data_IF_533728552911
#
_entry.id   IF_533728552911
#
_cell.length_a   1.000
_cell.length_b   1.000
_cell.length_c   1.000
_cell.angle_alpha   90.00
_cell.angle_beta   90.00
_cell.angle_gamma   90.00
#
_symmetry.space_group_name_H-M   'P 1'
#
loop_
_entity.id
_entity.type
_entity.pdbx_description
1 polymer ?
#
# COMPACT_ATOMS: atom_id res chain seq x y z
N UNK A 1 -28.22 -46.43 -0.07
CA UNK A 1 -28.03 -44.88 -1.24
C UNK A 1 -27.68 -43.23 -0.71
N UNK A 2 -28.25 -43.25 0.23
CA UNK A 2 -28.62 -41.66 0.17
C UNK A 2 -27.45 -40.83 1.28
N UNK A 3 -26.82 -41.60 2.22
CA UNK A 3 -25.51 -41.30 3.22
C UNK A 3 -24.40 -40.73 2.46
N UNK A 4 -24.41 -41.17 1.21
CA UNK A 4 -23.18 -41.28 0.81
C UNK A 4 -23.28 -39.63 -0.38
N UNK A 5 -24.02 -39.41 -0.42
CA UNK A 5 -24.63 -38.00 -1.10
C UNK A 5 -24.30 -36.82 -0.61
N UNK A 6 -25.35 -36.80 1.25
CA UNK A 6 -25.23 -36.27 2.10
C UNK A 6 -23.62 -35.20 2.73
N UNK A 7 -22.74 -36.71 2.73
CA UNK A 7 -21.72 -36.47 3.24
C UNK A 7 -20.64 -35.75 1.97
N UNK A 8 -20.94 -35.82 0.71
CA UNK A 8 -20.32 -35.35 -0.03
C UNK A 8 -20.36 -34.06 -0.44
N UNK A 9 -21.93 -33.29 -0.30
CA UNK A 9 -22.15 -32.55 -0.61
C UNK A 9 -21.93 -31.15 0.53
N UNK A 10 -21.66 -31.81 2.23
CA UNK A 10 -21.27 -31.06 3.13
C UNK A 10 -19.48 -30.83 3.25
N UNK A 11 -19.29 -31.59 2.77
CA UNK A 11 -17.84 -31.57 2.50
C UNK A 11 -17.14 -30.34 1.55
N UNK A 12 -18.05 -30.59 0.68
CA UNK A 12 -17.90 -29.73 -0.64
C UNK A 12 -18.46 -28.18 -0.06
N UNK A 13 -18.95 -27.80 0.25
CA UNK A 13 -19.66 -26.58 1.15
C UNK A 13 -18.25 -26.05 2.17
N UNK A 14 -18.06 -27.40 2.78
CA UNK A 14 -17.38 -26.84 3.97
C UNK A 14 -15.68 -26.51 2.83
N UNK A 15 -15.45 -27.12 2.43
CA UNK A 15 -14.13 -26.60 1.34
C UNK A 15 -14.59 -25.45 0.64
N UNK A 16 -15.10 -25.10 0.20
CA UNK A 16 -15.60 -23.76 -0.55
C UNK A 16 -15.49 -23.11 0.34
N UNK A 17 -16.44 -22.63 1.78
CA UNK A 17 -16.45 -21.78 3.34
C UNK A 17 -15.12 -21.58 3.16
N UNK A 18 -13.89 -22.50 3.54
CA UNK A 18 -12.55 -22.39 4.07
C UNK A 18 -11.94 -21.68 2.78
N UNK A 19 -12.12 -22.04 1.52
CA UNK A 19 -11.18 -21.54 0.58
C UNK A 19 -11.75 -19.53 0.76
N UNK A 20 -12.85 -19.06 0.81
CA UNK A 20 -13.70 -17.85 0.95
C UNK A 20 -12.85 -17.35 1.93
N UNK A 21 -12.66 -17.84 3.19
CA UNK A 21 -12.36 -17.30 4.05
C UNK A 21 -10.60 -17.12 4.43
N UNK A 22 -9.96 -18.32 3.45
CA UNK A 22 -8.29 -17.83 3.64
C UNK A 22 -8.42 -16.84 2.15
N UNK A 23 -9.77 -16.80 1.06
CA UNK A 23 -9.47 -15.55 0.20
C UNK A 23 -9.65 -14.16 0.76
N UNK A 24 -10.46 -13.93 1.57
CA UNK A 24 -11.02 -13.05 2.09
C UNK A 24 -9.79 -12.64 3.65
N UNK A 25 -8.89 -13.65 3.98
CA UNK A 25 -8.01 -13.32 5.09
C UNK A 25 -6.66 -12.97 4.21
N UNK A 26 -6.43 -13.22 2.66
CA UNK A 26 -5.04 -13.00 2.36
C UNK A 26 -5.96 -11.81 1.14
N UNK A 27 -6.97 -11.14 0.65
CA UNK A 27 -6.65 -10.31 -0.10
C UNK A 27 -7.79 -8.85 0.15
N UNK A 28 -8.18 -9.50 1.28
CA UNK A 28 -9.03 -8.30 2.21
C UNK A 28 -8.47 -7.30 3.13
N UNK A 29 -8.07 -5.74 2.84
CA UNK A 29 -6.91 -4.95 3.58
C UNK A 29 -7.21 -4.89 4.71
N UNK A 30 -8.21 -4.82 5.21
CA UNK A 30 -8.51 -4.78 6.76
C UNK A 30 -8.50 -5.94 7.15
N UNK A 31 -8.59 -7.11 6.47
CA UNK A 31 -9.01 -8.82 7.61
C UNK A 31 -7.32 -8.51 8.16
N UNK A 32 -7.18 -9.08 9.82
CA UNK A 32 -6.58 -8.87 10.82
C UNK A 32 -6.21 -10.66 10.95
N UNK A 33 -6.49 -11.77 10.34
CA UNK A 33 -7.16 -13.26 10.38
C UNK A 33 -5.87 -13.98 10.58
N UNK A 34 -4.89 -13.30 9.50
CA UNK A 34 -3.54 -13.78 9.35
C UNK A 34 -2.39 -13.17 10.15
N UNK A 35 -3.05 -12.39 11.52
CA UNK A 35 -2.13 -11.23 12.09
C UNK A 35 -1.54 -9.68 11.73
N UNK A 36 -2.19 -9.13 13.19
CA UNK A 36 -2.22 -7.73 12.97
C UNK A 36 -1.33 -6.60 11.85
N UNK A 37 -2.05 -5.72 11.50
CA UNK A 37 -1.39 -5.04 10.41
C UNK A 37 -1.54 -3.46 10.67
N UNK A 38 -0.75 -2.73 10.28
CA UNK A 38 -1.11 -1.38 10.51
C UNK A 38 -2.26 -0.71 9.20
N UNK A 39 -3.35 -0.57 9.60
CA UNK A 39 -4.05 -0.09 8.77
C UNK A 39 -4.44 1.35 8.91
N UNK A 40 -4.68 2.06 10.19
CA UNK A 40 -4.80 3.63 10.18
C UNK A 40 -4.95 3.86 11.79
N UNK A 41 -4.44 5.36 11.83
CA UNK A 41 -4.38 5.63 13.09
C UNK A 41 -6.52 5.95 13.75
N UNK A 42 -6.33 6.35 14.63
CA UNK A 42 -7.67 6.51 15.55
C UNK A 42 -7.91 7.55 15.31
N UNK A 43 -7.13 8.99 14.94
CA UNK A 43 -7.94 10.32 14.82
C UNK A 43 -8.71 10.12 13.28
N UNK A 44 -9.94 10.65 13.19
CA UNK A 44 -10.52 10.90 12.16
C UNK A 44 -9.88 11.75 11.46
N UNK A 45 -9.65 13.14 12.00
CA UNK A 45 -8.96 13.95 11.19
C UNK A 45 -7.53 13.68 10.53
N UNK A 46 -7.12 12.74 10.43
CA UNK A 46 -5.74 11.75 9.94
C UNK A 46 -5.75 11.26 8.94
N UNK A 47 -5.17 11.74 7.90
CA UNK A 47 -5.27 10.95 6.41
C UNK A 47 -3.42 10.90 6.18
N UNK A 48 -3.00 9.47 6.03
CA UNK A 48 -2.02 9.22 5.05
C UNK A 48 -2.50 8.94 3.68
N UNK A 49 -1.22 9.63 2.51
CA UNK A 49 -1.57 9.24 0.86
C UNK A 49 -0.54 8.36 1.04
N UNK A 50 -0.83 7.02 0.20
CA UNK A 50 0.22 6.24 0.11
C UNK A 50 0.32 5.74 -1.16
N UNK A 51 1.84 5.75 -1.86
CA UNK A 51 2.06 5.40 -2.89
C UNK A 51 2.56 4.07 -3.27
N UNK A 52 2.37 3.65 -4.31
CA UNK A 52 3.21 2.23 -4.18
C UNK A 52 3.67 2.09 -6.03
N UNK A 53 4.35 0.84 -5.93
CA UNK A 53 4.93 0.88 -7.30
C UNK A 53 6.14 2.10 -7.81
N UNK A 54 6.86 2.65 -6.85
CA UNK A 54 7.51 3.48 -7.67
C UNK A 54 8.97 3.30 -6.89
N UNK A 55 10.07 4.23 -7.58
CA UNK A 55 9.87 5.73 -8.44
C UNK A 55 9.73 5.45 -10.04
N UNK A 56 8.74 6.23 -10.47
CA UNK A 56 8.78 5.88 -11.76
C UNK A 56 9.10 7.39 -12.61
N UNK A 57 9.85 7.82 -12.56
CA UNK A 57 10.55 9.26 -13.50
C UNK A 57 9.93 10.39 -13.26
N UNK A 58 9.16 10.94 -14.58
CA UNK A 58 8.66 12.11 -13.61
C UNK A 58 7.36 12.53 -13.29
N UNK A 59 6.66 10.99 -13.19
CA UNK A 59 5.22 10.88 -12.66
C UNK A 59 5.63 11.36 -11.04
N UNK A 60 6.87 10.50 -10.55
CA UNK A 60 7.11 10.63 -8.82
C UNK A 60 7.89 11.75 -8.57
N UNK A 61 8.84 12.77 -9.80
CA UNK A 61 9.24 13.93 -9.53
C UNK A 61 7.66 15.12 -9.41
N UNK A 62 6.91 15.07 -9.95
CA UNK A 62 5.65 15.69 -10.18
C UNK A 62 4.90 15.77 -8.94
N UNK A 63 4.86 14.50 -8.46
CA UNK A 63 4.40 14.25 -7.42
C UNK A 63 5.13 14.88 -6.09
N UNK A 64 6.23 15.04 -6.18
CA UNK A 64 6.91 15.73 -5.31
C UNK A 64 6.58 17.08 -5.14
N UNK A 65 6.70 17.43 -6.38
CA UNK A 65 6.64 19.27 -6.38
C UNK A 65 4.75 19.30 -6.09
N UNK A 66 4.06 18.39 -6.24
CA UNK A 66 2.36 18.75 -5.41
C UNK A 66 2.52 18.55 -4.26
N UNK A 67 2.89 17.55 -3.50
CA UNK A 67 3.14 17.45 -2.20
C UNK A 67 3.90 18.97 -1.79
N UNK A 68 5.13 19.26 -2.12
CA UNK A 68 5.90 20.48 -1.74
C UNK A 68 4.74 21.78 -1.82
N UNK A 69 4.18 21.80 -2.80
CA UNK A 69 3.11 23.14 -3.40
C UNK A 69 2.03 23.13 -2.15
N UNK A 70 1.93 22.09 -1.28
CA UNK A 70 0.44 21.80 -0.29
C UNK A 70 1.06 21.88 1.39
N UNK A 71 2.40 21.59 1.32
CA UNK A 71 3.05 21.30 2.52
C UNK A 71 2.51 19.99 3.04
N UNK A 72 2.75 19.16 2.31
CA UNK A 72 1.86 17.63 2.54
C UNK A 72 3.37 16.60 2.62
N UNK A 73 2.96 16.10 3.24
CA UNK A 73 4.24 14.94 3.87
C UNK A 73 3.37 13.25 3.13
N UNK A 74 4.13 12.29 2.39
CA UNK A 74 3.53 11.16 2.42
C UNK A 74 4.45 9.33 2.52
N UNK A 75 3.41 8.72 2.44
CA UNK A 75 4.36 7.66 2.19
C UNK A 75 4.35 6.44 0.89
N UNK A 76 5.84 6.38 0.68
CA UNK A 76 6.06 5.86 -0.74
C UNK A 76 6.44 4.41 -0.09
N UNK A 77 5.79 3.28 -0.50
CA UNK A 77 6.37 1.99 -1.18
C UNK A 77 6.76 1.91 -2.29
N UNK A 78 8.17 1.51 -2.41
CA UNK A 78 9.14 1.63 -3.26
C UNK A 78 9.26 -0.13 -3.73
N UNK A 79 9.17 0.01 -5.08
CA UNK A 79 9.75 -1.51 -5.56
C UNK A 79 11.57 -1.21 -5.82
N UNK A 80 12.07 -2.35 -4.76
CA UNK A 80 13.42 -2.60 -5.17
C UNK A 80 14.06 -2.09 -6.08
N UNK A 81 13.84 -2.64 -7.34
CA UNK A 81 14.19 -2.51 -8.92
C UNK A 81 13.80 -1.72 -9.54
N UNK A 82 12.97 -0.53 -9.54
CA UNK A 82 12.49 0.49 -9.68
C UNK A 82 13.63 1.47 -8.60
N UNK A 83 13.83 1.22 -7.78
CA UNK A 83 15.03 1.92 -6.89
C UNK A 83 16.27 2.09 -7.00
N UNK A 84 16.95 0.69 -7.68
CA UNK A 84 17.81 0.62 -8.28
C UNK A 84 17.91 1.26 -9.63
N UNK A 85 16.89 1.18 -10.58
CA UNK A 85 16.99 1.21 -11.75
C UNK A 85 17.01 3.62 -11.80
N UNK A 86 16.54 3.78 -10.57
CA UNK A 86 16.30 5.27 -10.93
C UNK A 86 16.95 5.86 -9.33
N UNK A 87 18.02 5.46 -8.88
CA UNK A 87 18.42 6.01 -7.09
C UNK A 87 18.21 7.20 -6.63
N UNK A 88 18.93 8.76 -8.19
CA UNK A 88 18.39 9.93 -8.02
C UNK A 88 17.07 10.26 -7.77
N UNK A 89 15.64 9.60 -7.85
CA UNK A 89 14.70 9.99 -7.70
C UNK A 89 14.22 9.18 -5.90
N UNK A 90 14.80 8.22 -6.16
CA UNK A 90 14.64 7.35 -4.49
C UNK A 90 14.98 8.42 -3.69
N UNK A 91 16.13 8.61 -3.64
CA UNK A 91 17.15 10.24 -2.71
C UNK A 91 16.41 11.10 -2.50
N UNK A 92 15.23 11.83 -3.62
CA UNK A 92 14.63 13.03 -3.79
C UNK A 92 13.46 12.76 -2.71
N UNK A 93 12.75 11.39 -3.07
CA UNK A 93 11.66 10.98 -2.19
C UNK A 93 12.23 11.12 -0.61
N UNK A 94 13.59 10.97 -0.54
CA UNK A 94 13.87 10.79 1.48
C UNK A 94 14.24 12.33 1.24
N UNK A 95 14.69 13.05 0.59
CA UNK A 95 15.45 13.88 1.25
C UNK A 95 14.19 15.53 1.10
N UNK A 96 13.28 14.94 0.15
CA UNK A 96 12.06 15.52 0.99
C UNK A 96 10.96 15.50 1.83
N UNK A 97 11.84 14.61 2.58
CA UNK A 97 11.38 14.31 3.94
C UNK A 97 10.07 13.33 3.98
N UNK A 98 9.74 12.80 2.53
CA UNK A 98 8.86 11.71 2.72
C UNK A 98 8.91 9.86 3.31
N UNK A 99 8.11 9.13 4.13
CA UNK A 99 8.45 8.26 4.20
C UNK A 99 8.65 7.41 3.75
N UNK A 100 9.66 6.37 2.93
CA UNK A 100 9.71 5.42 2.24
C UNK A 100 9.91 3.83 3.22
N UNK A 101 8.65 3.06 2.43
CA UNK A 101 8.69 1.68 2.72
C UNK A 101 9.47 0.71 2.03
N UNK A 102 8.91 -0.80 2.30
CA UNK A 102 9.61 -1.62 1.29
C UNK A 102 8.01 -2.21 0.28
N UNK A 103 7.95 -2.14 -0.81
CA UNK A 103 7.35 -2.71 -1.69
C UNK A 103 7.78 -4.40 -2.00
N UNK A 104 8.75 -5.36 -1.49
CA UNK A 104 9.53 -6.20 -2.18
C UNK A 104 10.21 -5.76 -3.32
N UNK A 105 11.04 -6.45 -3.54
CA UNK A 105 12.26 -6.20 -5.02
C UNK A 105 11.42 -6.26 -6.49
N UNK A 106 10.85 -7.11 -6.50
CA UNK A 106 10.36 -7.47 -7.96
C UNK A 106 8.96 -7.25 -8.16
N UNK A 107 8.14 -6.98 -7.07
CA UNK A 107 6.89 -7.01 -6.94
C UNK A 107 6.04 -8.49 -7.27
N UNK A 108 5.93 -9.17 -6.87
CA UNK A 108 5.34 -11.03 -7.10
C UNK A 108 3.97 -10.93 -6.18
N UNK A 109 3.29 -11.70 -6.48
CA UNK A 109 2.13 -12.04 -5.45
C UNK A 109 3.10 -12.76 -4.53
N UNK A 110 3.28 -12.50 -3.38
CA UNK A 110 3.97 -13.29 -1.75
C UNK A 110 3.03 -13.89 -1.34
N UNK A 111 1.74 -14.28 -1.23
CA UNK A 111 0.91 -14.50 -1.03
C UNK A 111 1.25 -16.22 -1.39
N UNK A 112 1.73 -16.45 -3.04
CA UNK A 112 2.20 -17.72 -3.55
C UNK A 112 3.24 -18.13 -3.06
N UNK A 113 4.27 -17.46 -3.12
CA UNK A 113 5.63 -17.53 -2.69
C UNK A 113 6.61 -18.57 -2.02
N UNK A 114 7.16 -18.83 -2.11
CA UNK A 114 7.94 -19.47 -1.09
C UNK A 114 8.57 -18.93 0.12
N UNK A 115 8.87 -19.31 1.24
CA UNK A 115 9.39 -18.63 2.34
C UNK A 115 10.50 -17.88 2.27
N UNK A 116 11.60 -18.76 1.78
CA UNK A 116 12.84 -18.48 0.89
C UNK A 116 13.02 -17.09 0.38
N UNK A 117 12.20 -17.35 -0.89
CA UNK A 117 11.87 -16.47 -2.49
C UNK A 117 11.07 -15.24 -1.17
N UNK A 118 10.06 -15.05 -0.34
CA UNK A 118 9.30 -14.12 0.41
C UNK A 118 10.84 -13.46 0.96
N UNK A 119 11.64 -14.32 1.80
CA UNK A 119 12.57 -12.80 2.75
C UNK A 119 13.50 -12.84 1.39
N UNK A 120 13.62 -12.93 0.39
CA UNK A 120 14.73 -12.88 -0.64
C UNK A 120 14.22 -11.56 -1.27
N UNK A 121 12.99 -11.36 -1.53
CA UNK A 121 12.13 -10.34 -1.82
C UNK A 121 12.27 -8.91 -0.88
N UNK A 122 11.98 -9.46 0.74
CA UNK A 122 11.96 -7.85 1.39
C UNK A 122 13.65 -7.81 1.70
N UNK A 123 13.99 -8.85 2.09
CA UNK A 123 16.12 -8.32 2.32
C UNK A 123 16.46 -7.83 1.55
N UNK A 124 16.43 -8.54 -0.26
CA UNK A 124 17.00 -7.85 -1.23
C UNK A 124 16.17 -6.12 -1.34
N UNK A 125 15.20 -5.69 -1.47
CA UNK A 125 14.48 -4.42 -1.05
C UNK A 125 15.14 -3.47 -0.50
N UNK A 126 15.07 -4.13 0.72
CA UNK A 126 15.64 -3.30 2.21
C UNK A 126 17.39 -2.81 2.09
N UNK A 127 18.15 -4.10 1.19
CA UNK A 127 19.52 -4.05 0.79
C UNK A 127 20.10 -2.79 0.01
N UNK A 128 18.87 -2.75 -1.32
CA UNK A 128 18.77 -1.70 -2.21
C UNK A 128 18.61 -0.24 -1.28
N UNK A 129 17.80 -0.39 -0.82
CA UNK A 129 17.74 1.20 0.08
C UNK A 129 18.25 1.34 1.08
N UNK A 130 19.28 0.86 1.71
CA UNK A 130 20.45 0.77 2.67
C UNK A 130 21.60 1.48 1.59
N UNK A 131 22.08 0.99 0.20
CA UNK A 131 22.38 1.41 -0.92
C UNK A 131 22.49 2.97 -0.80
N UNK A 132 21.14 3.12 -1.49
CA UNK A 132 20.93 4.24 -2.01
C UNK A 132 20.71 5.01 -1.10
N UNK A 133 19.63 5.05 -0.40
CA UNK A 133 19.51 6.20 0.93
C UNK A 133 19.62 5.86 2.75
N UNK A 134 20.78 5.22 2.42
CA UNK A 134 21.47 4.76 3.79
C UNK A 134 20.53 4.43 5.00
N UNK A 135 19.32 3.87 4.53
CA UNK A 135 18.05 3.85 5.74
C UNK A 135 17.68 2.53 5.07
N UNK A 136 17.20 1.33 5.93
CA UNK A 136 16.53 -0.12 5.71
C UNK A 136 14.60 1.04 6.18
N UNK A 137 14.22 0.07 5.15
CA UNK A 137 12.40 0.49 5.50
C UNK A 137 12.13 -0.52 6.79
N UNK A 138 11.25 0.70 7.81
CA UNK A 138 10.23 0.19 9.15
C UNK A 138 9.35 -0.41 8.34
N UNK A 139 9.08 -0.32 7.26
CA UNK A 139 7.12 -0.76 6.95
C UNK A 139 7.64 -1.16 5.97
N UNK A 140 6.71 -2.35 5.49
CA UNK A 140 6.28 -3.06 4.66
C UNK A 140 4.66 -3.21 3.87
N UNK A 141 4.54 -3.02 2.66
CA UNK A 141 3.12 -3.12 2.13
C UNK A 141 3.54 -4.13 1.12
N UNK A 142 2.55 -5.36 1.01
CA UNK A 142 2.96 -6.60 0.20
C UNK A 142 2.28 -6.01 -1.48
N UNK A 143 2.23 -6.42 -2.04
CA UNK A 143 2.43 -6.43 -3.76
C UNK A 143 1.13 -6.99 -3.54
N UNK A 144 -0.01 -5.91 -4.07
CA UNK A 144 -1.39 -6.16 -4.28
C UNK A 144 -2.20 -6.73 -3.20
N UNK A 145 -1.76 -6.27 -1.92
CA UNK A 145 -2.33 -6.26 -0.62
C UNK A 145 -2.10 -7.76 -0.44
N UNK A 146 -1.26 -8.33 -1.30
CA UNK A 146 -1.28 -10.49 -1.37
C UNK A 146 -0.82 -10.68 -0.29
N UNK A 147 -1.18 -11.76 0.84
CA UNK A 147 -0.90 -11.95 2.42
C UNK A 147 -0.92 -13.20 2.68
N UNK A 148 -0.03 -13.91 2.87
CA UNK A 148 -0.15 -15.17 4.36
C UNK A 148 0.38 -14.91 5.73
N UNK A 149 0.26 -16.01 6.35
CA UNK A 149 1.08 -15.87 7.85
C UNK A 149 2.69 -16.05 7.62
N UNK A 150 3.24 -16.48 6.63
CA UNK A 150 4.50 -16.51 6.58
C UNK A 150 4.90 -15.22 5.77
N UNK A 151 4.43 -14.21 4.68
CA UNK A 151 4.55 -12.86 4.35
C UNK A 151 4.74 -12.03 5.83
N UNK A 152 3.88 -11.96 6.28
CA UNK A 152 3.79 -10.69 7.66
C UNK A 152 4.64 -11.47 8.92
N UNK A 153 5.14 -12.67 8.90
CA UNK A 153 6.22 -13.09 9.84
C UNK A 153 7.60 -12.92 9.47
N UNK A 154 7.72 -13.15 8.19
CA UNK A 154 8.95 -12.73 7.59
C UNK A 154 9.47 -10.92 7.51
N UNK A 155 8.27 -10.03 7.14
CA UNK A 155 8.34 -8.95 7.26
C UNK A 155 8.65 -8.42 8.74
N UNK A 156 8.33 -9.15 9.99
CA UNK A 156 8.39 -9.04 11.40
C UNK A 156 9.46 -9.25 11.64
N UNK A 157 10.29 -9.91 11.16
CA UNK A 157 11.60 -11.13 11.53
C UNK A 157 12.83 -10.03 10.35
N UNK A 158 12.11 -9.11 10.04
CA UNK A 158 12.94 -8.47 9.05
C UNK A 158 13.28 -6.41 9.85
N UNK A 159 12.46 -6.69 11.07
CA UNK A 159 11.95 -5.22 11.49
C UNK A 159 11.14 -4.81 10.85
N UNK A 160 10.34 -5.02 10.04
CA UNK A 160 9.76 -4.49 9.65
C UNK A 160 7.94 -4.34 9.88
N UNK A 161 7.10 -3.59 9.90
CA UNK A 161 5.59 -3.32 10.38
C UNK A 161 4.77 -3.75 8.68
N UNK A 162 4.13 -4.24 8.90
CA UNK A 162 3.35 -4.24 7.81
C UNK A 162 2.58 -3.54 7.53
N UNK A 163 2.08 -2.93 6.87
CA UNK A 163 0.94 -1.91 6.20
C UNK A 163 -0.21 -2.00 5.10
N UNK A 164 -1.62 -2.15 5.34
CA UNK A 164 -2.40 -2.10 4.69
C UNK A 164 -3.20 -0.94 4.61
N UNK A 165 -4.28 -0.85 3.86
CA UNK A 165 -5.16 0.70 3.83
C UNK A 165 -6.21 0.20 4.32
N UNK A 166 -7.32 1.63 4.30
CA UNK A 166 -8.76 1.23 4.48
C UNK A 166 -9.47 2.30 3.62
N UNK A 167 -9.11 2.97 2.77
CA UNK A 167 -9.27 3.83 1.31
C UNK A 167 -8.53 3.20 -0.04
N UNK A 168 -9.41 2.80 -1.17
CA UNK A 168 -9.06 2.60 -1.80
C UNK A 168 -9.47 3.45 -3.15
N UNK A 169 -8.79 3.72 -3.79
CA UNK A 169 -8.76 5.21 -5.04
C UNK A 169 -9.25 4.14 -6.43
N UNK A 170 -9.01 3.43 -6.63
CA UNK A 170 -9.02 2.58 -7.88
C UNK A 170 -8.38 3.17 -8.99
N UNK A 171 -7.18 3.54 -8.54
CA UNK A 171 -6.42 5.17 -9.80
C UNK A 171 -5.70 3.52 -10.62
N UNK A 172 -5.59 2.92 -10.74
CA UNK A 172 -4.87 1.58 -11.36
C UNK A 172 -6.39 1.13 -12.77
N UNK A 173 -7.55 1.53 -12.54
CA UNK A 173 -8.29 1.91 -13.56
C UNK A 173 -8.11 3.19 -14.40
N UNK A 174 -8.73 3.01 -15.38
CA UNK A 174 -8.87 3.86 -17.10
C UNK A 174 -10.13 4.91 -15.86
N UNK A 175 -9.99 5.76 -14.70
CA UNK A 175 -10.75 6.14 -14.32
C UNK A 175 -10.36 8.05 -14.04
N UNK A 176 -11.09 8.71 -14.39
CA UNK A 176 -10.59 10.19 -14.02
C UNK A 176 -9.90 10.33 -12.68
N UNK A 177 -9.54 11.50 -13.12
CA UNK A 177 -9.12 12.29 -11.91
C UNK A 177 -10.02 12.76 -10.74
N UNK A 178 -11.09 12.99 -11.08
CA UNK A 178 -12.79 13.29 -10.66
C UNK A 178 -13.13 12.37 -9.91
N UNK A 179 -12.94 10.99 -10.18
CA UNK A 179 -13.61 9.90 -9.98
C UNK A 179 -12.53 8.91 -9.09
N UNK A 180 -11.07 9.37 -8.99
CA UNK A 180 -10.33 8.71 -8.15
C UNK A 180 -10.52 9.71 -6.48
N UNK A 181 -10.49 11.16 -6.89
CA UNK A 181 -10.66 12.14 -5.81
C UNK A 181 -12.28 11.81 -5.08
N UNK A 182 -13.22 11.24 -5.96
CA UNK A 182 -14.47 11.48 -5.29
C UNK A 182 -14.28 9.83 -4.58
N UNK A 183 -13.51 9.00 -4.92
CA UNK A 183 -13.79 7.43 -4.21
C UNK A 183 -12.42 7.66 -3.03
N UNK A 184 -12.04 8.70 -2.45
CA UNK A 184 -11.26 9.18 -1.68
C UNK A 184 -12.24 9.53 -0.54
N UNK A 185 -12.61 10.57 -1.28
CA UNK A 185 -13.60 11.75 -0.13
C UNK A 185 -14.52 10.41 0.30
N UNK A 186 -15.23 9.92 -0.40
CA UNK A 186 -16.18 8.66 -0.02
C UNK A 186 -15.54 7.62 1.32
N UNK A 187 -14.41 7.64 1.03
CA UNK A 187 -13.44 6.65 1.99
C UNK A 187 -13.29 7.35 3.27
N UNK A 188 -12.19 8.77 3.12
CA UNK A 188 -12.51 9.73 4.29
C UNK A 188 -13.63 10.07 4.80
N UNK A 189 -14.63 9.99 4.09
CA UNK A 189 -16.08 10.38 5.12
C UNK A 189 -16.35 9.40 5.51
N UNK A 190 -16.29 8.21 5.01
CA UNK A 190 -16.98 6.89 5.90
C UNK A 190 -15.84 6.27 7.10
N UNK A 191 -14.67 6.64 7.43
CA UNK A 191 -14.27 5.88 8.00
C UNK A 191 -14.12 7.30 9.49
N UNK A 192 -14.31 8.26 8.73
CA UNK A 192 -14.81 9.63 9.83
C UNK A 192 -16.06 9.41 10.69
N UNK A 193 -17.04 9.11 10.04
CA UNK A 193 -18.06 8.20 10.44
C UNK A 193 -17.86 7.21 11.81
N UNK A 194 -16.80 6.30 11.24
CA UNK A 194 -15.94 5.38 11.96
C UNK A 194 -15.33 5.77 13.13
N UNK A 195 -14.86 6.88 13.27
CA UNK A 195 -14.26 7.65 14.63
C UNK A 195 -12.94 7.11 13.94
N UNK A 196 -12.39 6.82 12.97
CA UNK A 196 -10.98 6.66 12.56
C UNK A 196 -10.14 7.72 11.62
N UNK A 197 -8.83 7.67 11.32
CA UNK A 197 -8.20 7.84 10.10
C UNK A 197 -8.09 7.11 9.47
N UNK A 198 -7.56 7.69 7.85
CA UNK A 198 -7.28 7.41 6.41
C UNK A 198 -6.25 7.00 5.97
N UNK A 199 -5.85 5.62 5.65
CA UNK A 199 -4.76 5.40 4.85
C UNK A 199 -5.36 5.08 3.31
N UNK A 200 -4.91 5.98 2.16
CA UNK A 200 -5.20 6.19 1.40
C UNK A 200 -4.35 5.61 0.20
N UNK A 201 -5.15 4.39 -0.49
CA UNK A 201 -3.69 3.86 -1.38
C UNK A 201 -3.91 4.11 -2.74
N UNK A 202 -2.85 4.92 -3.18
CA UNK A 202 -3.06 5.50 -4.92
C UNK A 202 -1.29 4.81 -5.39
N UNK A 203 -1.07 5.11 -6.63
CA UNK A 203 0.02 4.61 -7.20
C UNK A 203 0.83 5.81 -7.76
N UNK A 204 2.25 5.78 -7.50
CA UNK A 204 3.01 6.86 -8.54
C UNK A 204 3.65 5.96 -9.68
N UNK A 205 3.54 4.75 -9.47
CA UNK A 205 4.45 3.82 -10.39
C UNK A 205 3.42 2.64 -11.46
N UNK A 206 3.89 1.39 -11.38
CA UNK A 206 2.88 0.30 -11.85
C UNK A 206 4.17 -0.67 -12.57
N UNK A 207 3.66 -2.11 -11.97
CA UNK A 207 4.01 -3.06 -11.70
C UNK A 207 4.73 -3.87 -12.65
N UNK A 208 4.24 -3.38 -13.53
CA UNK A 208 4.77 -3.80 -15.44
C UNK A 208 5.66 -2.87 -15.95
N UNK A 209 6.51 -1.95 -15.19
CA UNK A 209 7.69 -1.46 -15.46
C UNK A 209 7.57 -0.28 -15.33
N UNK A 210 8.50 0.93 -15.27
CA UNK A 210 9.32 1.66 -15.79
C UNK A 210 8.30 2.81 -16.30
N UNK A 211 8.10 3.80 -16.58
CA UNK A 211 7.24 4.96 -17.24
C UNK A 211 5.68 4.90 -17.64
N UNK A 212 5.23 3.99 -16.80
CA UNK A 212 3.78 3.97 -17.04
C UNK A 212 2.70 5.55 -16.00
N UNK A 213 2.66 6.00 -17.28
CA UNK A 213 1.74 6.95 -16.64
C UNK A 213 0.84 7.31 -15.55
N UNK A 214 0.44 7.84 -14.35
CA UNK A 214 -0.12 8.38 -13.39
C UNK A 214 -0.57 9.53 -13.15
N UNK A 215 -0.94 10.45 -14.81
CA UNK A 215 -1.60 11.92 -14.32
C UNK A 215 -2.68 11.74 -13.88
N UNK A 216 -3.77 10.90 -13.83
CA UNK A 216 -5.05 11.42 -12.79
C UNK A 216 -4.84 10.99 -11.57
N UNK A 217 -3.94 10.40 -11.04
CA UNK A 217 -3.71 10.00 -9.30
C UNK A 217 -2.64 11.44 -9.03
N UNK A 218 -2.17 12.01 -9.73
CA UNK A 218 -1.39 12.83 -9.76
C UNK A 218 -2.30 14.54 -9.52
N UNK A 219 -3.35 14.09 -10.70
CA UNK A 219 -4.51 15.54 -10.51
C UNK A 219 -5.35 15.00 -9.10
N UNK A 220 -5.48 13.70 -9.14
CA UNK A 220 -6.71 13.72 -8.10
C UNK A 220 -5.65 13.88 -6.76
N UNK A 221 -4.58 13.43 -6.20
CA UNK A 221 -3.79 14.24 -5.23
C UNK A 221 -3.83 15.63 -4.81
N UNK A 222 -3.63 16.60 -6.14
CA UNK A 222 -3.71 17.87 -6.09
C UNK A 222 -5.03 18.19 -5.74
N UNK A 223 -5.95 17.65 -5.95
CA UNK A 223 -8.06 18.02 -5.62
C UNK A 223 -8.15 17.83 -3.91
N UNK A 224 -7.35 16.68 -3.70
CA UNK A 224 -7.91 16.13 -2.55
C UNK A 224 -6.92 16.84 -0.82
N UNK A 225 -5.47 17.15 -1.91
CA UNK A 225 -4.96 18.03 -0.33
C UNK A 225 -5.84 19.40 -0.59
N UNK A 226 -5.72 20.21 -1.65
CA UNK A 226 -6.94 21.20 -1.77
C UNK A 226 -8.04 21.59 -1.08
N UNK A 227 -8.65 20.53 -0.95
CA UNK A 227 -10.27 20.47 -0.25
C UNK A 227 -10.14 20.20 1.01
N UNK A 228 -8.91 19.05 1.57
CA UNK A 228 -8.58 18.47 2.54
C UNK A 228 -8.10 19.36 3.69
N UNK A 229 -7.10 20.03 3.04
CA UNK A 229 -6.80 21.65 4.14
C UNK A 229 -7.93 22.67 4.34
N UNK A 230 -8.55 22.72 3.56
CA UNK A 230 -9.54 23.66 3.62
C UNK A 230 -10.62 23.05 5.03
N UNK A 231 -10.87 21.46 4.94
CA UNK A 231 -11.76 20.69 5.85
C UNK A 231 -11.13 20.41 7.25
N UNK A 232 -9.35 21.17 7.48
CA UNK A 232 -8.85 21.20 8.75
C UNK A 232 -8.29 19.55 9.07
N UNK A 233 -8.54 18.86 8.09
CA UNK A 233 -7.59 17.89 8.10
C UNK A 233 -6.27 17.91 7.92
N UNK A 234 -5.55 16.70 8.93
CA UNK A 234 -3.83 16.34 8.70
C UNK A 234 -3.70 15.82 7.91
N UNK A 235 -2.16 16.18 6.82
CA UNK A 235 -1.82 14.58 6.39
C UNK A 235 -0.79 14.19 7.50
N UNK A 236 -0.53 12.80 7.29
CA UNK A 236 0.45 12.45 8.13
C UNK A 236 1.09 11.01 7.05
N UNK A 237 2.33 10.67 7.68
CA UNK A 237 2.79 9.67 7.09
C UNK A 237 2.23 8.31 7.96
N UNK A 238 2.60 6.78 7.64
CA UNK A 238 1.80 5.80 8.60
C UNK A 238 2.73 5.45 9.80
N UNK A 239 3.98 6.04 10.04
CA UNK A 239 4.56 5.95 11.24
C UNK A 239 4.38 7.05 12.43
N UNK A 240 3.87 8.03 12.39
CA UNK A 240 2.60 8.52 13.12
C UNK A 240 2.21 7.50 13.97
N UNK A 241 1.40 6.44 13.25
CA UNK A 241 0.57 5.78 13.97
C UNK A 241 0.78 4.37 14.42
N UNK A 242 2.65 3.88 14.18
CA UNK A 242 2.79 2.94 14.75
C UNK A 242 4.12 2.84 15.27
#
# INVERSE_FOLDING_TARGET
MQTVVGGAITAAAAAGAGAGLWWYAAMWPQSQIFGPQLIAGRDPMEAALTFDDGPNGDTTLRLLDILAEHDAQATFFLIGDCVRQQPQIARRVAEAGHLIGNHSMTHPVLAWQSAARIREELSGCNAIFEDVIGAKARYFRPPHGARRPAVLRTARELGMTPVLWNVTAFDWNPISAEEIAGNIDRGIATNRRKGRGSNILLHDGGHMGLGQPRMPSLSATAQVLAKARAGGMRFVTVDAWG
#
